data_IF_221791046562
#
_entry.id   IF_221791046562
#
_cell.length_a   1.000
_cell.length_b   1.000
_cell.length_c   1.000
_cell.angle_alpha   90.00
_cell.angle_beta   90.00
_cell.angle_gamma   90.00
#
_symmetry.space_group_name_H-M   'P 1'
#
loop_
_entity.id
_entity.type
_entity.pdbx_description
1 polymer ?
#
# COMPACT_ATOMS: atom_id res chain seq x y z
N UNK A 1 16.97 48.78 2.49
CA UNK A 1 16.87 47.29 3.46
C UNK A 1 17.04 46.66 2.26
N UNK A 2 17.66 46.15 2.20
CA UNK A 2 17.85 45.11 0.44
C UNK A 2 17.08 44.07 0.64
N UNK A 3 16.49 43.49 0.03
CA UNK A 3 15.69 42.13 -0.07
C UNK A 3 16.38 40.96 -0.63
N UNK A 4 18.21 40.90 -0.52
CA UNK A 4 19.14 40.11 -1.14
C UNK A 4 19.72 39.05 0.28
N UNK A 5 19.53 39.68 1.47
CA UNK A 5 20.26 38.99 2.31
C UNK A 5 19.03 38.40 3.52
N UNK A 6 17.80 37.73 2.67
CA UNK A 6 17.04 36.93 3.14
C UNK A 6 17.26 35.16 3.56
N UNK A 7 17.59 34.88 4.68
CA UNK A 7 17.80 33.35 5.09
C UNK A 7 17.53 32.64 4.23
N UNK A 8 18.44 32.21 3.96
CA UNK A 8 17.98 30.56 2.58
C UNK A 8 16.49 30.19 2.98
N UNK A 9 15.27 29.93 2.99
CA UNK A 9 14.31 29.64 2.71
C UNK A 9 14.28 28.32 3.68
N UNK A 10 13.35 27.56 4.27
CA UNK A 10 13.69 26.17 5.50
C UNK A 10 13.56 25.48 4.30
N UNK A 11 12.63 25.32 3.68
CA UNK A 11 12.40 24.64 1.96
C UNK A 11 14.06 24.60 1.17
N UNK A 12 14.85 25.63 1.07
CA UNK A 12 16.10 25.20 0.62
C UNK A 12 17.15 24.97 1.28
N UNK A 13 16.83 24.89 2.76
CA UNK A 13 17.73 24.24 3.63
C UNK A 13 17.24 22.47 3.63
N UNK A 14 16.21 22.32 3.88
CA UNK A 14 15.89 20.79 3.90
C UNK A 14 16.44 20.30 2.44
N UNK A 15 16.53 20.43 1.24
CA UNK A 15 17.09 20.21 -0.18
C UNK A 15 18.59 19.73 0.09
N UNK A 16 19.43 21.02 1.03
CA UNK A 16 20.88 21.08 0.89
C UNK A 16 21.14 20.06 2.09
N UNK A 17 20.34 19.49 3.03
CA UNK A 17 20.84 18.39 3.71
C UNK A 17 20.71 17.04 3.58
N UNK A 18 19.08 16.94 3.07
CA UNK A 18 18.45 15.58 2.33
C UNK A 18 18.33 15.63 1.19
N UNK A 19 18.76 14.49 0.93
CA UNK A 19 18.17 14.16 -0.86
C UNK A 19 16.16 13.83 -0.51
N UNK A 20 15.48 14.75 -0.24
CA UNK A 20 14.45 14.87 -0.24
C UNK A 20 13.63 14.29 -1.27
N UNK A 21 13.92 14.65 -2.49
CA UNK A 21 13.11 14.14 -4.15
C UNK A 21 13.86 12.59 -4.09
N UNK A 22 14.76 12.35 -3.84
CA UNK A 22 15.53 10.62 -4.28
C UNK A 22 14.82 9.70 -3.16
N UNK A 23 14.60 10.49 -2.10
CA UNK A 23 13.88 9.47 -0.56
C UNK A 23 11.98 9.70 -1.08
N UNK A 24 11.31 10.63 -1.88
CA UNK A 24 10.19 11.01 -1.99
C UNK A 24 9.93 9.97 -3.06
N UNK A 25 10.84 9.75 -4.32
CA UNK A 25 10.81 8.81 -5.66
C UNK A 25 10.98 7.32 -5.06
N UNK A 26 11.95 6.73 -4.37
CA UNK A 26 11.55 5.66 -3.22
C UNK A 26 10.32 5.21 -2.89
N UNK A 27 10.24 6.54 -2.56
CA UNK A 27 8.68 5.70 -1.49
C UNK A 27 8.02 5.66 -2.31
N UNK A 28 7.39 6.52 -3.12
CA UNK A 28 6.42 6.28 -4.36
C UNK A 28 6.50 5.14 -5.12
N UNK A 29 7.79 5.08 -5.48
CA UNK A 29 7.83 4.07 -6.40
C UNK A 29 7.79 2.56 -5.52
N UNK A 30 8.03 2.77 -4.42
CA UNK A 30 7.98 0.98 -3.46
C UNK A 30 6.36 1.35 -3.30
N UNK A 31 5.19 2.21 -2.54
CA UNK A 31 4.09 2.38 -2.76
C UNK A 31 2.90 1.75 -3.66
N UNK A 32 3.64 2.52 -4.78
CA UNK A 32 3.17 2.00 -5.91
C UNK A 32 3.24 0.75 -6.24
N UNK A 33 4.84 0.04 -5.81
CA UNK A 33 4.58 -1.05 -6.46
C UNK A 33 4.09 -2.28 -5.49
N UNK A 34 4.02 -2.16 -3.90
CA UNK A 34 3.10 -3.11 -3.11
C UNK A 34 1.91 -2.98 -3.50
N UNK A 35 1.19 -0.95 -3.43
CA UNK A 35 0.13 -1.45 -3.84
C UNK A 35 -0.97 -1.91 -5.25
N UNK A 36 0.09 -2.33 -6.19
CA UNK A 36 -0.50 -2.93 -7.59
C UNK A 36 -0.36 -3.93 -7.01
N UNK A 37 0.57 -4.88 -6.60
CA UNK A 37 0.99 -6.73 -6.21
C UNK A 37 -0.97 -6.83 -5.44
N UNK A 38 -0.73 -6.03 -4.54
CA UNK A 38 -1.89 -6.40 -3.43
C UNK A 38 -3.25 -6.42 -3.65
N UNK A 39 -3.69 -5.08 -4.65
CA UNK A 39 -4.34 -4.89 -5.33
C UNK A 39 -4.80 -6.13 -6.32
N UNK A 40 -3.66 -6.88 -7.52
CA UNK A 40 -3.86 -8.17 -7.92
C UNK A 40 -4.08 -9.17 -7.15
N UNK A 41 -2.98 -9.40 -6.37
CA UNK A 41 -3.25 -10.93 -5.35
C UNK A 41 -3.95 -11.33 -4.79
N UNK A 42 -4.43 -9.99 -4.02
CA UNK A 42 -5.30 -10.14 -2.63
C UNK A 42 -7.05 -10.07 -3.40
N UNK A 43 -6.76 -9.57 -4.19
CA UNK A 43 -8.80 -9.60 -5.27
C UNK A 43 -8.37 -10.91 -5.99
N UNK A 44 -7.82 -11.14 -6.42
CA UNK A 44 -7.82 -12.58 -6.91
C UNK A 44 -8.23 -13.74 -6.08
N UNK A 45 -6.91 -14.01 -5.01
CA UNK A 45 -7.49 -14.83 -3.85
C UNK A 45 -8.49 -14.68 -3.34
N UNK A 46 -9.14 -13.06 -2.93
CA UNK A 46 -10.24 -12.99 -2.03
C UNK A 46 -11.37 -13.70 -3.31
N UNK A 47 -11.37 -13.51 -4.27
CA UNK A 47 -12.92 -13.90 -5.71
C UNK A 47 -12.51 -15.55 -5.60
N UNK A 48 -11.99 -15.74 -5.35
CA UNK A 48 -11.68 -17.96 -5.21
C UNK A 48 -11.94 -18.11 -3.98
N UNK A 49 -12.06 -17.17 -2.50
CA UNK A 49 -12.56 -17.17 -1.76
C UNK A 49 -13.95 -16.73 -1.38
N UNK A 50 -14.46 -16.12 -2.41
CA UNK A 50 -15.74 -15.84 -2.24
C UNK A 50 -16.57 -16.24 -3.15
N UNK A 51 -16.50 -17.05 -4.13
CA UNK A 51 -17.25 -16.97 -4.91
C UNK A 51 -16.87 -18.71 -5.62
N UNK A 52 -16.08 -19.65 -5.17
CA UNK A 52 -16.11 -20.88 -5.53
C UNK A 52 -15.81 -21.78 -4.65
N UNK A 53 -16.28 -23.04 -4.52
CA UNK A 53 -16.18 -23.93 -3.33
C UNK A 53 -15.43 -24.79 -3.79
N UNK A 54 -14.24 -24.80 -2.42
CA UNK A 54 -12.80 -25.90 -3.17
C UNK A 54 -12.69 -26.86 -1.82
N UNK A 55 -12.23 -28.13 -1.45
CA UNK A 55 -12.18 -28.47 -0.50
C UNK A 55 -11.05 -27.94 0.63
N UNK A 56 -11.70 -27.51 1.54
CA UNK A 56 -10.61 -26.98 2.55
C UNK A 56 -10.92 -25.20 2.42
N UNK A 57 -11.73 -24.80 1.77
CA UNK A 57 -12.05 -23.36 1.53
C UNK A 57 -12.04 -22.63 2.99
N UNK A 58 -12.68 -23.20 3.99
CA UNK A 58 -12.85 -22.57 5.18
C UNK A 58 -11.52 -22.56 6.36
N UNK A 59 -10.81 -23.61 6.23
CA UNK A 59 -9.85 -24.25 6.64
C UNK A 59 -8.64 -23.18 6.41
N UNK A 60 -8.85 -22.73 5.28
CA UNK A 60 -7.33 -21.94 4.45
C UNK A 60 -7.84 -20.76 5.26
N UNK A 61 -9.00 -20.14 4.60
CA UNK A 61 -9.53 -19.01 5.25
C UNK A 61 -9.16 -18.73 6.45
N UNK A 62 -9.75 -19.16 7.35
CA UNK A 62 -9.57 -19.61 8.87
C UNK A 62 -7.84 -19.38 9.18
N UNK A 63 -7.26 -20.13 8.74
CA UNK A 63 -5.60 -20.03 9.08
C UNK A 63 -5.10 -18.90 8.10
N UNK A 64 -5.57 -18.42 7.26
CA UNK A 64 -5.19 -16.90 6.66
C UNK A 64 -5.62 -16.33 7.94
N UNK A 65 -6.59 -15.91 8.57
CA UNK A 65 -7.22 -15.16 9.40
C UNK A 65 -6.24 -14.94 11.00
N UNK A 66 -5.66 -16.62 11.12
CA UNK A 66 -5.04 -17.11 12.14
C UNK A 66 -3.28 -15.80 11.99
N UNK A 67 -2.87 -16.31 10.20
CA UNK A 67 -1.70 -15.37 10.51
C UNK A 67 -2.01 -13.83 10.70
N UNK A 68 -3.23 -13.25 10.37
CA UNK A 68 -3.69 -11.63 10.76
C UNK A 68 -3.43 -11.05 12.11
N UNK A 69 -3.61 -12.40 13.20
CA UNK A 69 -3.47 -12.05 14.69
C UNK A 69 -2.51 -12.73 14.95
N UNK A 70 -1.03 -12.43 13.94
CA UNK A 70 0.15 -12.14 14.55
C UNK A 70 0.81 -11.28 13.90
N UNK A 71 1.15 -10.11 15.52
CA UNK A 71 2.24 -9.07 15.08
C UNK A 71 3.19 -8.76 14.15
N UNK A 72 2.65 -7.84 13.21
CA UNK A 72 3.87 -8.28 11.86
C UNK A 72 5.19 -8.10 12.26
N UNK A 73 5.62 -7.12 13.66
CA UNK A 73 6.64 -6.95 14.18
C UNK A 73 6.89 -8.36 14.47
N UNK A 74 6.90 -9.36 15.32
CA UNK A 74 7.19 -10.61 15.71
C UNK A 74 7.99 -11.67 14.45
N UNK A 75 7.21 -10.95 13.09
CA UNK A 75 7.84 -11.18 11.95
C UNK A 75 8.96 -10.88 11.43
N UNK A 76 9.40 -9.63 11.97
CA UNK A 76 10.49 -9.09 11.14
C UNK A 76 11.90 -9.46 11.17
N UNK A 77 12.17 -10.33 12.23
CA UNK A 77 13.52 -11.22 12.28
C UNK A 77 13.95 -12.70 11.16
N UNK A 78 12.85 -12.93 10.94
CA UNK A 78 12.72 -13.97 9.99
C UNK A 78 12.37 -13.69 9.32
N UNK A 79 11.85 -12.38 8.68
CA UNK A 79 11.37 -12.04 7.24
C UNK A 79 12.73 -11.41 6.76
N UNK A 80 13.78 -10.54 7.47
CA UNK A 80 14.96 -10.18 7.34
C UNK A 80 15.82 -10.94 7.05
N UNK A 81 16.26 -11.99 7.58
CA UNK A 81 17.42 -13.39 7.71
C UNK A 81 16.97 -13.82 6.25
N UNK A 82 15.63 -14.13 5.88
CA UNK A 82 14.71 -14.59 4.57
C UNK A 82 15.62 -13.84 3.33
N UNK A 83 15.61 -12.44 3.19
CA UNK A 83 16.29 -11.33 2.71
C UNK A 83 17.26 -11.26 2.59
N UNK A 84 17.93 -11.51 3.63
CA UNK A 84 19.50 -11.56 3.62
C UNK A 84 20.01 -12.87 3.19
N UNK A 85 19.65 -13.77 2.89
CA UNK A 85 19.73 -15.42 2.36
C UNK A 85 19.70 -15.17 0.79
N UNK A 86 18.66 -14.35 0.60
CA UNK A 86 18.35 -13.97 -0.74
C UNK A 86 19.46 -13.16 -1.50
N UNK A 87 19.59 -12.13 -0.64
CA UNK A 87 21.11 -11.11 -1.06
C UNK A 87 19.67 -9.91 -1.77
N UNK A 88 18.75 -9.53 -0.95
CA UNK A 88 17.65 -8.69 -1.28
C UNK A 88 18.10 -7.21 -0.92
N UNK A 89 18.67 -7.63 0.65
CA UNK A 89 18.79 -6.11 1.39
C UNK A 89 19.62 -5.26 0.48
N UNK A 90 19.45 -3.90 1.10
CA UNK A 90 19.25 -2.70 0.56
C UNK A 90 18.77 -2.38 -0.71
N UNK A 91 17.76 -3.49 -1.47
CA UNK A 91 17.69 -2.90 -2.49
C UNK A 91 15.42 -3.19 -2.53
N UNK A 92 15.09 -1.88 -3.92
CA UNK A 92 13.72 -1.84 -3.79
C UNK A 92 12.35 -2.80 -3.50
N UNK A 93 13.38 -4.53 -4.29
CA UNK A 93 12.47 -5.42 -3.79
C UNK A 93 12.70 -5.86 -2.28
N UNK A 94 13.53 -5.88 -1.00
CA UNK A 94 13.18 -6.08 -0.16
C UNK A 94 12.48 -5.31 0.19
N UNK A 95 11.57 -3.79 0.01
CA UNK A 95 10.37 -3.07 0.15
C UNK A 95 9.25 -3.74 -0.38
N UNK A 96 9.42 -4.20 -1.64
CA UNK A 96 8.00 -4.46 -2.45
C UNK A 96 7.69 -5.86 -2.04
N UNK A 97 8.35 -6.56 -2.47
CA UNK A 97 7.83 -8.10 -2.48
C UNK A 97 7.21 -8.72 -1.04
N UNK A 98 7.99 -7.73 0.16
CA UNK A 98 7.47 -8.80 1.07
C UNK A 98 5.57 -8.48 1.70
N UNK A 99 5.43 -7.34 0.96
CA UNK A 99 3.66 -6.96 1.38
C UNK A 99 3.42 -6.94 0.15
N UNK A 100 3.52 -8.06 -0.99
CA UNK A 100 2.57 -7.99 -2.88
C UNK A 100 1.34 -8.69 -1.77
N UNK A 101 1.15 -9.18 -0.57
CA UNK A 101 0.05 -10.10 -0.73
C UNK A 101 -0.39 -9.72 1.21
N UNK A 102 -1.41 -9.57 1.54
CA UNK A 102 -1.34 -9.91 2.82
C UNK A 102 -2.66 -10.55 2.89
N UNK A 103 -2.38 -10.84 4.59
CA UNK A 103 -4.27 -11.17 5.28
C UNK A 103 -5.08 -10.15 5.10
N UNK A 104 -4.89 -9.04 5.61
CA UNK A 104 -5.81 -8.26 5.24
C UNK A 104 -6.78 -7.90 4.31
N UNK A 105 -5.72 -7.62 3.02
CA UNK A 105 -6.43 -7.28 1.85
C UNK A 105 -7.04 -8.59 1.20
N UNK A 106 -6.81 -9.62 1.34
CA UNK A 106 -8.20 -10.77 1.08
C UNK A 106 -8.91 -11.14 1.71
N UNK A 107 -8.67 -10.46 3.17
CA UNK A 107 -10.06 -10.80 3.95
C UNK A 107 -11.14 -9.83 3.53
N UNK A 108 -10.57 -8.45 3.75
CA UNK A 108 -11.05 -7.51 3.02
C UNK A 108 -11.92 -7.61 1.75
N UNK A 109 -10.95 -7.95 0.61
CA UNK A 109 -11.46 -7.91 -0.80
C UNK A 109 -12.72 -9.46 -1.03
N UNK A 110 -12.42 -10.04 0.35
CA UNK A 110 -13.52 -11.30 0.35
C UNK A 110 -14.74 -10.86 0.66
N UNK A 111 -15.08 -10.29 2.08
CA UNK A 111 -15.99 -9.65 2.79
C UNK A 111 -17.15 -9.00 1.11
N UNK A 112 -15.97 -7.93 1.02
CA UNK A 112 -16.73 -7.14 0.02
C UNK A 112 -17.17 -7.70 -1.40
N UNK A 113 -16.53 -8.82 -2.20
CA UNK A 113 -17.12 -9.76 -2.94
C UNK A 113 -18.09 -11.14 -2.96
N UNK A 114 -17.98 -11.04 -1.28
CA UNK A 114 -18.93 -11.86 -0.95
C UNK A 114 -20.53 -11.07 -0.92
N UNK A 115 -20.99 -9.60 -0.40
CA UNK A 115 -21.50 -8.88 -0.87
C UNK A 115 -22.12 -8.13 -2.07
N UNK A 116 -20.98 -7.70 -2.86
CA UNK A 116 -21.08 -6.96 -3.85
C UNK A 116 -21.09 -7.78 -5.22
N UNK A 117 -20.83 -8.80 -5.27
CA UNK A 117 -20.94 -9.61 -6.60
C UNK A 117 -22.21 -10.77 -6.04
N UNK A 118 -23.14 -10.91 -7.03
CA UNK A 118 -24.24 -12.04 -7.19
C UNK A 118 -23.92 -13.12 -7.67
N UNK A 119 -24.52 -14.40 -7.17
CA UNK A 119 -23.83 -15.51 -7.29
C UNK A 119 -24.34 -15.71 -8.96
N UNK A 120 -25.49 -15.40 -9.06
CA UNK A 120 -26.55 -15.18 -10.92
C UNK A 120 -25.28 -14.90 -11.31
N UNK A 121 -24.41 -13.69 -11.50
CA UNK A 121 -23.71 -13.33 -12.48
C UNK A 121 -23.02 -14.10 -12.56
N UNK A 122 -22.02 -15.01 -11.35
CA UNK A 122 -21.02 -16.50 -12.08
C UNK A 122 -21.66 -17.12 -12.52
N UNK A 123 -22.67 -17.65 -12.38
CA UNK A 123 -23.60 -18.82 -12.58
C UNK A 123 -23.70 -18.45 -14.48
N UNK A 124 -24.40 -17.27 -14.37
CA UNK A 124 -24.45 -16.92 -15.90
C UNK A 124 -22.74 -16.89 -17.28
N UNK A 125 -22.26 -16.23 -16.04
CA UNK A 125 -20.76 -16.50 -16.72
C UNK A 125 -20.55 -18.02 -17.11
N UNK A 126 -20.35 -18.46 -16.24
CA UNK A 126 -20.65 -20.00 -16.02
C UNK A 126 -20.86 -20.92 -17.72
N UNK A 127 -22.27 -20.24 -17.66
CA UNK A 127 -23.61 -21.42 -18.84
C UNK A 127 -22.76 -20.19 -20.22
N UNK A 128 -22.11 -19.55 -20.38
CA UNK A 128 -21.56 -19.00 -21.02
C UNK A 128 -20.01 -19.30 -21.84
N UNK A 129 -19.64 -20.41 -21.05
CA UNK A 129 -18.58 -21.14 -21.01
C UNK A 129 -17.01 -19.97 -20.64
N UNK A 130 -17.39 -18.88 -19.70
CA UNK A 130 -16.10 -18.01 -19.06
C UNK A 130 -15.13 -19.00 -17.91
N UNK A 131 -13.86 -19.32 -18.43
CA UNK A 131 -13.11 -19.73 -17.37
C UNK A 131 -12.90 -18.51 -16.31
N UNK A 132 -11.93 -19.14 -15.09
CA UNK A 132 -12.63 -18.54 -14.30
C UNK A 132 -11.27 -17.01 -14.17
N UNK A 133 -10.35 -17.11 -15.12
CA UNK A 133 -9.69 -15.51 -15.33
C UNK A 133 -10.83 -14.77 -16.05
N UNK A 134 -11.27 -15.04 -16.76
CA UNK A 134 -12.48 -14.61 -18.03
C UNK A 134 -13.56 -13.95 -16.59
N UNK A 135 -14.10 -14.88 -15.82
CA UNK A 135 -14.84 -14.56 -15.01
C UNK A 135 -14.27 -13.38 -14.21
N UNK A 136 -13.45 -13.08 -13.35
CA UNK A 136 -12.64 -12.24 -12.47
C UNK A 136 -12.68 -11.49 -13.30
N UNK A 137 -12.04 -11.52 -14.67
CA UNK A 137 -11.51 -9.94 -15.52
C UNK A 137 -13.10 -9.33 -15.84
N UNK A 138 -14.36 -10.00 -16.11
CA UNK A 138 -15.17 -9.45 -16.80
C UNK A 138 -16.32 -8.99 -16.14
N UNK A 139 -16.80 -9.70 -14.67
CA UNK A 139 -17.29 -9.88 -13.35
C UNK A 139 -16.99 -9.44 -12.50
N UNK A 140 -16.09 -10.04 -11.76
CA UNK A 140 -15.41 -9.40 -10.81
C UNK A 140 -15.24 -8.36 -10.18
N UNK A 141 -14.01 -8.18 -11.17
CA UNK A 141 -12.82 -6.98 -11.33
C UNK A 141 -13.65 -5.76 -11.62
N UNK A 142 -14.80 -5.35 -12.30
CA UNK A 142 -15.39 -4.17 -12.55
C UNK A 142 -16.52 -3.49 -11.06
N UNK A 143 -17.06 -5.10 -10.69
CA UNK A 143 -17.78 -4.56 -9.47
C UNK A 143 -17.24 -4.78 -8.24
N UNK A 144 -15.55 -5.04 -8.26
CA UNK A 144 -14.66 -4.77 -6.85
C UNK A 144 -13.76 -3.83 -7.23
N UNK A 145 -13.78 -2.71 -8.14
CA UNK A 145 -13.38 -1.41 -8.56
C UNK A 145 -13.65 -0.43 -7.20
N UNK A 146 -14.42 -0.34 -6.45
CA UNK A 146 -14.71 0.45 -5.04
C UNK A 146 -13.34 0.01 -4.14
N UNK A 147 -14.15 -1.45 -3.92
CA UNK A 147 -13.65 -1.86 -3.04
C UNK A 147 -11.87 -2.08 -2.60
N UNK A 148 -11.22 -1.97 -4.16
CA UNK A 148 -10.11 -1.96 -4.71
C UNK A 148 -9.55 -0.48 -4.35
N UNK A 149 -10.71 0.61 -4.59
CA UNK A 149 -10.18 1.66 -4.41
C UNK A 149 -9.60 2.09 -2.74
N UNK A 150 -10.33 1.01 -2.24
CA UNK A 150 -10.04 1.61 -0.54
C UNK A 150 -8.80 0.66 -0.06
N UNK A 151 -8.75 -0.51 -0.72
CA UNK A 151 -7.54 -1.18 -0.59
C UNK A 151 -6.65 -0.80 -0.38
N UNK A 152 -6.48 0.24 -1.87
CA UNK A 152 -5.18 0.97 -2.89
C UNK A 152 -4.87 2.10 -1.80
N UNK A 153 -6.02 2.61 -1.76
CA UNK A 153 -5.53 4.09 -0.37
C UNK A 153 -4.88 3.14 0.68
N UNK A 154 -5.44 2.72 1.51
CA UNK A 154 -4.91 1.58 2.56
C UNK A 154 -4.09 1.20 2.59
N UNK A 155 -3.83 0.62 1.76
CA UNK A 155 -1.62 -0.33 1.63
C UNK A 155 -1.35 0.91 0.88
N UNK A 156 -1.33 1.56 0.22
CA UNK A 156 -0.11 3.14 0.11
C UNK A 156 0.27 3.58 0.90
N UNK A 157 -1.12 4.17 1.47
CA UNK A 157 -0.85 4.89 3.00
C UNK A 157 -0.13 3.93 4.09
N UNK A 158 -0.18 2.96 4.09
CA UNK A 158 1.12 2.17 5.04
C UNK A 158 1.67 1.78 4.79
N UNK A 159 2.77 1.43 3.39
CA UNK A 159 3.61 1.65 3.05
C UNK A 159 4.61 3.05 3.07
N UNK A 160 3.87 4.32 2.18
CA UNK A 160 4.29 5.12 2.66
C UNK A 160 4.77 5.80 3.81
N UNK A 161 3.65 5.63 4.80
CA UNK A 161 4.42 5.73 6.10
C UNK A 161 5.25 4.77 7.18
N UNK A 162 5.69 3.69 6.68
CA UNK A 162 6.68 3.05 7.11
C UNK A 162 7.49 3.83 6.96
N UNK A 163 8.38 2.67 8.25
CA UNK A 163 9.57 4.06 8.69
C UNK A 163 10.40 2.35 9.29
N UNK A 164 9.80 1.52 9.76
CA UNK A 164 10.65 0.43 10.61
C UNK A 164 11.32 -0.47 9.97
N UNK A 165 10.58 -1.21 9.00
CA UNK A 165 11.06 -2.28 7.62
C UNK A 165 11.82 -1.54 6.84
N UNK A 166 11.84 -0.30 6.42
CA UNK A 166 12.85 0.47 5.50
C UNK A 166 14.27 1.10 6.26
N UNK A 167 13.52 1.22 7.30
CA UNK A 167 15.18 1.57 8.60
C UNK A 167 16.11 -0.16 8.64
N UNK A 168 15.53 -0.53 8.76
CA UNK A 168 16.12 -1.96 8.80
C UNK A 168 16.77 -2.42 7.29
N UNK A 169 16.31 -2.49 6.09
CA UNK A 169 16.71 -3.57 5.00
C UNK A 169 17.51 -2.45 4.24
N UNK A 170 17.23 -1.37 4.58
CA UNK A 170 17.86 0.21 3.24
C UNK A 170 19.09 0.29 4.15
N UNK A 171 20.24 -0.11 3.40
CA UNK A 171 21.67 0.08 4.00
C UNK A 171 22.27 1.11 3.04
N UNK A 172 22.07 1.69 2.40
CA UNK A 172 22.55 2.98 1.38
C UNK A 172 21.93 4.12 2.06
N UNK A 173 22.44 4.97 2.49
CA UNK A 173 22.33 6.07 3.47
C UNK A 173 21.71 7.31 2.06
N UNK A 174 21.72 7.11 0.94
CA UNK A 174 21.77 7.75 -0.23
C UNK A 174 20.19 7.45 -0.64
N UNK A 175 19.95 5.78 -0.66
CA UNK A 175 18.40 5.44 -0.82
C UNK A 175 17.48 5.08 0.36
N UNK A 176 16.85 6.45 0.66
CA UNK A 176 16.52 5.89 2.12
C UNK A 176 14.60 5.88 1.45
N UNK A 177 14.01 5.98 2.60
CA UNK A 177 12.88 5.81 2.06
C UNK A 177 12.30 7.08 2.84
N UNK A 178 10.90 8.00 2.56
CA UNK A 178 10.94 9.04 2.83
C UNK A 178 10.56 9.43 4.60
N UNK A 179 10.40 8.38 5.07
CA UNK A 179 10.35 8.34 6.47
C UNK A 179 11.63 8.28 7.60
N UNK A 180 12.18 6.79 6.96
CA UNK A 180 13.81 7.11 7.28
C UNK A 180 14.35 8.68 6.96
N UNK A 181 14.62 8.83 5.71
CA UNK A 181 15.28 10.34 5.61
C UNK A 181 14.68 11.49 6.73
N UNK A 182 13.64 11.91 6.68
CA UNK A 182 12.80 12.94 7.47
C UNK A 182 13.26 12.40 9.19
N UNK A 183 13.79 11.35 9.81
CA UNK A 183 13.98 11.18 10.94
C UNK A 183 15.88 11.63 10.82
N UNK A 184 16.28 11.56 9.96
CA UNK A 184 17.99 12.35 10.32
C UNK A 184 17.74 13.58 10.19
N UNK A 185 16.59 14.41 10.48
CA UNK A 185 16.63 15.95 10.54
C UNK A 185 16.50 15.83 11.87
N UNK A 186 15.85 15.23 12.86
CA UNK A 186 16.23 15.22 14.38
C UNK A 186 17.31 14.63 14.82
N UNK A 187 18.51 15.27 14.67
CA UNK A 187 19.84 15.12 15.14
C UNK A 187 20.11 15.11 16.66
N UNK A 188 21.44 14.50 17.07
CA UNK A 188 21.16 14.06 18.15
C UNK A 188 21.93 15.74 19.24
N UNK A 189 22.66 16.44 18.01
CA UNK A 189 23.22 17.53 18.89
C UNK A 189 22.32 19.02 18.59
N UNK A 190 20.89 18.77 18.12
CA UNK A 190 20.03 19.66 18.18
C UNK A 190 19.11 19.58 17.04
N UNK A 191 17.98 20.05 17.23
CA UNK A 191 17.10 19.34 15.96
C UNK A 191 16.66 21.01 15.44
N UNK A 192 16.88 21.24 14.19
CA UNK A 192 16.31 22.34 13.47
C UNK A 192 14.48 22.15 13.41
N UNK A 193 14.07 22.45 14.56
CA UNK A 193 12.28 22.24 14.24
C UNK A 193 11.55 22.77 12.81
N UNK A 194 12.09 23.57 12.39
CA UNK A 194 11.69 24.93 11.26
C UNK A 194 11.78 23.93 10.01
N UNK A 195 12.98 23.02 10.02
CA UNK A 195 13.22 22.28 9.12
C UNK A 195 12.48 21.41 8.98
N UNK A 196 12.43 20.23 10.27
CA UNK A 196 11.48 19.20 10.72
C UNK A 196 10.34 19.26 9.88
N UNK A 197 9.57 20.34 10.40
CA UNK A 197 8.19 21.30 10.12
C UNK A 197 7.84 20.83 8.75
N UNK A 198 9.18 21.55 7.99
CA UNK A 198 8.92 21.81 6.84
C UNK A 198 9.11 20.52 5.36
N UNK A 199 9.89 20.06 6.24
CA UNK A 199 9.99 17.85 5.78
C UNK A 199 8.70 17.10 5.45
N UNK A 200 7.94 17.92 6.55
CA UNK A 200 6.63 17.12 7.63
C UNK A 200 5.92 17.57 6.31
N UNK A 201 5.87 18.54 5.88
CA UNK A 201 5.27 19.31 5.16
C UNK A 201 5.02 18.74 3.57
N UNK A 202 6.02 18.62 3.38
CA UNK A 202 6.76 18.40 1.96
C UNK A 202 5.61 17.05 1.70
N UNK A 203 6.25 15.97 3.07
CA UNK A 203 5.46 14.46 2.41
C UNK A 203 4.27 14.55 2.35
N UNK A 204 3.47 15.31 2.87
CA UNK A 204 2.02 15.53 2.77
C UNK A 204 1.22 15.51 1.54
N UNK A 205 2.03 16.30 0.61
CA UNK A 205 1.67 16.64 -0.65
C UNK A 205 1.15 15.63 -1.50
N UNK A 206 1.99 14.20 -1.57
CA UNK A 206 1.64 13.02 -2.65
C UNK A 206 0.76 12.41 -2.11
N UNK A 207 0.36 12.23 -0.74
CA UNK A 207 -1.24 11.82 -0.02
C UNK A 207 -2.34 12.31 -0.45
N UNK A 208 -2.04 13.91 -0.54
CA UNK A 208 -2.75 14.48 -0.77
C UNK A 208 -3.44 13.60 -2.39
N UNK A 209 -2.66 13.72 -3.06
CA UNK A 209 -2.91 13.42 -4.87
C UNK A 209 -4.02 12.34 -4.65
N UNK A 210 -3.31 11.39 -4.27
CA UNK A 210 -3.91 9.90 -3.95
C UNK A 210 -5.05 9.67 -3.44
N UNK A 211 -5.50 10.45 -2.48
CA UNK A 211 -6.83 11.00 -1.94
C UNK A 211 -7.61 11.63 -2.50
N UNK A 212 -7.00 12.47 -3.23
CA UNK A 212 -7.85 13.27 -4.88
C UNK A 212 -8.03 12.12 -6.16
N UNK A 213 -7.61 11.30 -6.03
CA UNK A 213 -7.54 9.95 -7.06
C UNK A 213 -8.51 9.16 -6.59
N UNK A 214 -7.93 8.52 -5.28
CA UNK A 214 -8.89 7.84 -4.83
C UNK A 214 -10.60 8.07 -4.18
N UNK A 215 -10.64 9.23 -3.58
CA UNK A 215 -11.78 10.18 -2.98
C UNK A 215 -12.90 9.75 -4.89
N UNK A 216 -12.61 9.95 -5.53
CA UNK A 216 -13.44 9.54 -6.37
C UNK A 216 -14.35 8.75 -6.45
N UNK A 217 -13.59 8.01 -6.32
CA UNK A 217 -14.62 6.16 -6.62
C UNK A 217 -15.23 6.31 -5.55
N UNK A 218 -15.04 6.69 -4.08
CA UNK A 218 -15.95 6.54 -2.90
C UNK A 218 -17.65 6.98 -3.21
N UNK A 219 -17.25 8.23 -3.88
CA UNK A 219 -18.60 9.10 -3.78
C UNK A 219 -19.65 8.80 -5.25
N UNK A 220 -18.84 7.71 -6.01
CA UNK A 220 -19.73 7.22 -7.17
C UNK A 220 -20.47 5.90 -6.41
N UNK A 221 -19.21 5.13 -5.70
CA UNK A 221 -20.50 3.89 -5.09
C UNK A 221 -21.73 4.42 -4.37
N UNK A 222 -21.61 5.63 -3.27
CA UNK A 222 -22.43 6.28 -2.64
C UNK A 222 -23.61 6.60 -3.56
N UNK A 223 -23.57 7.32 -4.05
CA UNK A 223 -24.42 7.96 -5.44
C UNK A 223 -25.62 6.97 -5.74
N UNK A 224 -24.60 5.79 -6.75
CA UNK A 224 -24.79 4.26 -7.17
C UNK A 224 -26.36 4.04 -6.22
N UNK A 225 -25.47 3.48 -4.55
CA UNK A 225 -26.30 3.11 -3.68
C UNK A 225 -27.59 3.89 -3.27
N UNK A 226 -27.76 5.35 -3.37
CA UNK A 226 -28.71 5.96 -3.33
C UNK A 226 -29.62 5.93 -4.22
N UNK A 227 -29.32 5.89 -5.74
CA UNK A 227 -30.21 5.50 -6.58
C UNK A 227 -31.21 4.20 -6.58
N UNK A 228 -30.83 3.44 -5.45
CA UNK A 228 -31.73 1.73 -4.86
C UNK A 228 -32.97 1.95 -4.27
N UNK A 229 -33.29 2.91 -4.05
CA UNK A 229 -34.46 3.20 -3.10
C UNK A 229 -35.35 4.15 -4.04
#
# INVERSE_FOLDING_TARGET
MNMENAPPGCDAKVLDNIDLFGAMLITLAASVGVTVLVLFFDSLAAFAFAKYEFPGRNLLFGLLLATFMIPSQLALVPQFVTLAEFGWIGSLKALIIPGAANAFGIFWMRQYAKGAIPDELISAAKVDGAGFFRQYLTVGLPVLRPGLAFLGIFTFLNVWNDYLWPLIVMTDPNRLTLQVALQQLNGVYGTDYSMVMAGALMSVIPLIGVFIIGGRHFIADIAAGAMKF
#
